data_IF_679389401281
#
_entry.id   IF_679389401281
#
_cell.length_a   1.000
_cell.length_b   1.000
_cell.length_c   1.000
_cell.angle_alpha   90.00
_cell.angle_beta   90.00
_cell.angle_gamma   90.00
#
_symmetry.space_group_name_H-M   'P 1'
#
loop_
_entity.id
_entity.type
_entity.pdbx_description
1 polymer ?
#
# COMPACT_ATOMS: atom_id res chain seq x y z
N UNK A 1 4.60 -15.61 -20.78
CA UNK A 1 3.84 -16.03 -19.70
C UNK A 1 4.40 -16.65 -18.77
N UNK A 2 6.12 -16.69 -18.42
CA UNK A 2 6.82 -16.27 -17.28
C UNK A 2 6.33 -15.46 -16.49
N UNK A 3 6.18 -14.27 -17.00
CA UNK A 3 6.32 -13.00 -15.71
C UNK A 3 4.52 -13.00 -15.16
N UNK A 4 3.57 -14.12 -15.54
CA UNK A 4 2.62 -13.57 -14.96
C UNK A 4 2.53 -14.89 -14.04
N UNK A 5 3.44 -16.13 -13.91
CA UNK A 5 3.81 -17.07 -12.87
C UNK A 5 4.62 -16.64 -11.54
N UNK A 6 5.19 -15.73 -11.61
CA UNK A 6 6.13 -15.10 -10.61
C UNK A 6 4.98 -14.31 -9.75
N UNK A 7 3.81 -13.64 -10.59
CA UNK A 7 2.97 -12.65 -9.82
C UNK A 7 1.89 -13.39 -9.00
N UNK A 8 1.27 -14.96 -9.23
CA UNK A 8 0.79 -15.64 -8.86
C UNK A 8 1.50 -16.59 -7.48
N UNK A 9 2.66 -16.53 -7.68
CA UNK A 9 3.30 -17.27 -6.63
C UNK A 9 3.24 -16.62 -5.26
N UNK A 10 3.79 -14.77 -5.40
CA UNK A 10 3.81 -13.80 -4.27
C UNK A 10 2.34 -13.68 -4.21
N UNK A 11 1.07 -14.16 -4.94
CA UNK A 11 -0.18 -13.99 -4.11
C UNK A 11 -0.13 -15.16 -3.72
N UNK A 12 -0.01 -16.71 -3.90
CA UNK A 12 -0.26 -17.42 -3.09
C UNK A 12 0.26 -17.23 -1.70
N UNK A 13 1.27 -16.28 -1.73
CA UNK A 13 2.13 -16.88 -0.18
C UNK A 13 1.57 -15.81 0.69
N UNK A 14 1.06 -14.63 -0.11
CA UNK A 14 -0.06 -13.54 0.41
C UNK A 14 -1.50 -14.28 1.01
N UNK A 15 -1.57 -15.08 0.42
CA UNK A 15 -3.09 -15.63 0.69
C UNK A 15 -2.83 -16.66 1.31
N UNK A 16 -2.17 -17.79 1.60
CA UNK A 16 -1.86 -18.86 3.02
C UNK A 16 -1.95 -18.37 3.79
N UNK A 17 -1.53 -17.58 4.48
CA UNK A 17 -1.43 -16.96 5.89
C UNK A 17 -3.04 -17.24 6.74
N UNK A 18 -3.05 -18.02 7.25
CA UNK A 18 -4.25 -18.48 8.22
C UNK A 18 -5.33 -17.35 8.57
N UNK A 19 -6.44 -17.47 8.23
CA UNK A 19 -7.04 -16.73 9.06
C UNK A 19 -7.17 -16.24 10.56
N UNK A 20 -6.52 -16.43 10.98
CA UNK A 20 -6.77 -16.45 12.62
C UNK A 20 -5.74 -15.52 13.25
N UNK A 21 -4.94 -14.87 12.38
CA UNK A 21 -3.35 -13.77 12.95
C UNK A 21 -3.69 -12.55 11.90
N UNK A 22 -4.49 -12.53 11.20
CA UNK A 22 -4.48 -11.21 10.15
C UNK A 22 -4.38 -9.84 11.27
N UNK A 23 -4.74 -9.74 12.05
CA UNK A 23 -4.27 -8.50 13.21
C UNK A 23 -3.16 -7.98 13.47
N UNK A 24 -2.27 -9.33 13.51
CA UNK A 24 -0.92 -9.31 14.42
C UNK A 24 0.02 -10.16 13.25
N UNK A 25 0.12 -9.45 11.97
CA UNK A 25 1.03 -9.15 10.89
C UNK A 25 2.64 -8.09 11.37
N UNK A 26 2.90 -8.40 13.44
CA UNK A 26 4.06 -8.37 12.80
C UNK A 26 4.86 -9.17 11.92
N UNK A 27 5.64 -9.13 11.07
CA UNK A 27 6.34 -9.61 10.03
C UNK A 27 7.45 -10.50 10.84
N UNK A 28 6.58 -11.40 10.95
CA UNK A 28 7.86 -12.58 12.37
C UNK A 28 9.12 -12.62 11.18
N UNK A 29 10.07 -13.08 12.12
CA UNK A 29 11.32 -13.63 11.35
C UNK A 29 11.17 -14.84 10.31
N UNK A 30 9.92 -15.24 10.75
CA UNK A 30 9.67 -16.85 9.47
C UNK A 30 9.51 -16.66 8.97
N UNK A 31 9.13 -15.00 8.36
CA UNK A 31 8.67 -15.05 7.20
C UNK A 31 9.40 -13.95 6.16
N UNK A 32 10.38 -13.10 6.80
CA UNK A 32 11.66 -12.78 6.30
C UNK A 32 12.11 -14.36 5.60
N UNK A 33 12.23 -15.17 6.46
CA UNK A 33 13.16 -16.56 6.58
C UNK A 33 12.58 -17.27 5.24
N UNK A 34 11.51 -17.20 5.29
CA UNK A 34 10.79 -18.11 4.19
C UNK A 34 11.01 -16.71 2.89
N UNK A 35 10.97 -16.35 2.81
CA UNK A 35 11.04 -14.98 2.14
C UNK A 35 12.50 -15.23 1.65
N UNK A 36 13.35 -15.37 2.15
CA UNK A 36 15.31 -15.43 1.71
C UNK A 36 15.28 -16.71 1.25
N UNK A 37 14.59 -17.91 1.85
CA UNK A 37 14.89 -19.03 1.10
C UNK A 37 14.32 -19.06 -0.13
N UNK A 38 13.03 -18.92 -0.71
CA UNK A 38 12.45 -18.56 -1.85
C UNK A 38 13.68 -18.19 -2.79
N UNK A 39 14.05 -16.55 -2.28
CA UNK A 39 14.70 -15.62 -3.39
C UNK A 39 16.33 -16.24 -3.35
N UNK A 40 16.58 -16.88 -2.66
CA UNK A 40 17.61 -17.54 -2.99
C UNK A 40 18.00 -19.00 -3.74
N UNK A 41 16.92 -19.20 -4.44
CA UNK A 41 16.26 -20.71 -4.99
C UNK A 41 17.42 -20.47 -6.49
N UNK A 42 17.81 -21.65 -7.00
CA UNK A 42 18.65 -22.09 -7.80
C UNK A 42 18.24 -21.43 -8.97
N UNK A 43 16.75 -21.15 -9.21
CA UNK A 43 16.41 -20.36 -10.40
C UNK A 43 16.38 -18.94 -10.63
N UNK A 44 16.32 -18.33 -9.55
CA UNK A 44 16.23 -16.76 -9.37
C UNK A 44 17.77 -16.55 -9.26
N UNK A 45 18.55 -17.44 -8.56
CA UNK A 45 20.09 -16.99 -8.79
C UNK A 45 20.85 -17.50 -10.02
N UNK A 46 20.26 -17.90 -10.46
CA UNK A 46 20.73 -17.91 -12.33
C UNK A 46 19.97 -16.94 -13.47
N UNK A 47 19.72 -16.29 -12.81
CA UNK A 47 18.90 -14.84 -13.38
C UNK A 47 19.87 -13.98 -13.14
N UNK A 48 20.66 -13.85 -11.69
CA UNK A 48 21.17 -12.79 -11.24
C UNK A 48 22.60 -12.97 -12.13
N UNK A 49 23.20 -14.07 -12.49
CA UNK A 49 24.39 -14.59 -13.19
C UNK A 49 24.55 -13.37 -14.43
N UNK A 50 24.40 -12.16 -15.21
CA UNK A 50 24.49 -11.88 -16.45
C UNK A 50 26.02 -10.88 -15.35
N UNK A 51 26.94 -11.45 -15.17
CA UNK A 51 28.01 -10.49 -14.52
C UNK A 51 28.90 -9.57 -15.23
N UNK A 52 28.37 -9.46 -16.74
CA UNK A 52 28.28 -8.85 -17.23
C UNK A 52 28.52 -6.75 -17.78
N UNK A 53 27.39 -6.31 -16.93
CA UNK A 53 26.73 -5.58 -16.61
C UNK A 53 27.00 -5.12 -15.83
N UNK A 54 27.34 -5.84 -14.48
CA UNK A 54 27.61 -5.09 -12.99
C UNK A 54 28.91 -4.91 -13.11
N UNK A 55 30.14 -4.90 -13.85
CA UNK A 55 31.04 -4.15 -13.83
C UNK A 55 31.35 -2.70 -13.88
N UNK A 56 30.45 -2.42 -14.77
CA UNK A 56 29.82 -1.17 -15.81
C UNK A 56 29.54 -0.09 -14.39
N UNK A 57 28.55 -0.84 -13.81
CA UNK A 57 27.55 -0.45 -12.67
C UNK A 57 28.38 0.12 -11.45
N UNK A 58 29.78 -0.25 -11.16
CA UNK A 58 30.34 -0.06 -9.68
C UNK A 58 31.32 1.48 -10.05
N UNK A 59 31.42 2.03 -10.93
CA UNK A 59 32.25 2.94 -10.86
C UNK A 59 31.48 4.33 -10.28
N UNK A 60 29.70 4.53 -10.62
CA UNK A 60 29.09 5.95 -10.31
C UNK A 60 28.69 6.14 -9.02
N UNK A 61 28.01 4.80 -8.11
CA UNK A 61 26.76 4.29 -7.45
C UNK A 61 27.77 3.80 -5.95
N UNK A 62 28.72 4.68 -5.81
CA UNK A 62 28.95 4.42 -4.29
C UNK A 62 28.85 4.83 -2.97
N UNK A 63 27.76 6.07 -3.65
CA UNK A 63 26.93 6.59 -2.50
C UNK A 63 25.49 6.39 -2.58
N UNK A 64 24.58 5.78 -3.25
CA UNK A 64 23.57 5.01 -3.23
C UNK A 64 23.09 3.90 -2.10
N UNK A 65 22.52 3.82 -1.61
CA UNK A 65 22.20 2.56 -0.68
C UNK A 65 21.24 1.64 -2.03
N UNK A 66 21.49 0.03 -2.42
CA UNK A 66 21.09 -0.86 -2.55
C UNK A 66 19.55 -1.27 -2.07
N UNK A 67 18.54 -0.89 -3.04
CA UNK A 67 17.23 -1.32 -2.37
C UNK A 67 16.36 -2.17 -3.45
N UNK A 68 16.37 -3.35 -2.52
CA UNK A 68 15.56 -4.53 -2.93
C UNK A 68 14.60 -4.50 -3.27
N UNK A 69 13.60 -5.32 -4.63
CA UNK A 69 12.19 -4.90 -5.06
C UNK A 69 11.27 -5.16 -3.27
N UNK A 70 12.00 -6.17 -2.39
CA UNK A 70 11.74 -6.77 -1.60
C UNK A 70 11.14 -5.49 -0.59
N UNK A 71 12.19 -4.91 -0.25
CA UNK A 71 12.88 -3.60 0.80
C UNK A 71 11.42 -2.60 0.70
N UNK A 72 11.11 -2.32 -0.83
CA UNK A 72 10.42 -1.16 -1.27
C UNK A 72 8.60 -1.59 -1.16
N UNK A 73 8.60 -2.87 -1.56
CA UNK A 73 7.39 -3.18 -0.70
C UNK A 73 6.57 -3.86 0.41
N UNK A 74 7.92 -4.33 1.45
CA UNK A 74 7.82 -3.77 2.93
C UNK A 74 7.82 -2.96 3.53
N UNK A 75 8.27 -1.71 2.78
CA UNK A 75 8.42 -0.45 3.14
C UNK A 75 7.19 -0.05 2.90
N UNK A 76 6.56 -0.17 1.42
CA UNK A 76 5.15 0.21 1.48
C UNK A 76 3.82 -0.22 2.29
N UNK A 77 3.79 -1.52 2.68
CA UNK A 77 2.92 -2.27 3.83
C UNK A 77 3.32 -1.42 4.79
N UNK A 78 4.33 -0.95 5.58
CA UNK A 78 4.20 -1.04 6.87
C UNK A 78 3.81 0.65 7.26
N UNK A 79 4.00 1.26 5.92
CA UNK A 79 3.98 2.96 5.95
C UNK A 79 3.00 3.37 4.92
N UNK A 80 2.08 2.47 4.01
CA UNK A 80 0.96 3.14 3.47
C UNK A 80 0.01 3.53 4.36
N UNK A 81 -0.79 4.48 4.38
CA UNK A 81 -1.82 5.16 4.91
C UNK A 81 -3.28 4.84 4.55
N UNK A 82 -3.05 4.50 3.56
CA UNK A 82 -4.72 3.57 2.96
C UNK A 82 -4.49 2.44 3.01
N UNK A 83 -3.31 1.70 3.55
CA UNK A 83 -3.58 0.16 4.02
C UNK A 83 -3.90 0.31 5.81
N UNK A 84 -3.39 1.36 6.80
CA UNK A 84 -3.85 1.68 8.08
C UNK A 84 -5.27 2.45 8.09
N UNK A 85 -5.73 2.99 6.91
CA UNK A 85 -7.03 3.22 7.23
C UNK A 85 -7.93 2.24 6.83
N UNK A 86 -7.64 1.28 5.95
CA UNK A 86 -8.09 0.31 5.77
C UNK A 86 -8.52 -1.10 6.57
N UNK A 87 -7.43 -0.93 7.15
CA UNK A 87 -7.17 -1.54 8.48
C UNK A 87 -8.31 -0.95 10.07
N UNK A 88 -8.00 0.12 9.82
CA UNK A 88 -9.48 1.08 11.04
C UNK A 88 -10.70 0.40 10.43
N UNK A 89 -10.90 0.36 9.11
CA UNK A 89 -12.35 -0.04 8.55
C UNK A 89 -12.18 -1.56 8.85
N UNK A 90 -11.93 -2.31 8.91
CA UNK A 90 -11.66 -3.83 9.60
C UNK A 90 -12.50 -3.35 10.84
N UNK A 91 -11.20 -2.88 11.91
CA UNK A 91 -11.49 -2.77 13.48
C UNK A 91 -13.05 -2.46 14.04
N UNK A 92 -13.47 -1.22 12.68
CA UNK A 92 -14.54 -0.81 13.27
C UNK A 92 -16.05 -1.41 12.60
N UNK A 93 -15.66 -2.20 11.85
CA UNK A 93 -16.86 -3.38 11.50
C UNK A 93 -16.70 -4.55 12.63
N UNK A 94 -15.72 -4.92 12.97
CA UNK A 94 -15.76 -5.70 13.75
C UNK A 94 -16.33 -5.28 15.84
N UNK A 95 -15.67 -3.72 15.90
CA UNK A 95 -16.67 -3.30 16.91
C UNK A 95 -18.07 -3.42 16.53
N UNK A 96 -18.68 -2.60 15.47
CA UNK A 96 -20.20 -2.80 15.31
C UNK A 96 -20.61 -4.40 15.60
N UNK A 97 -19.84 -5.69 14.74
CA UNK A 97 -20.72 -7.02 15.51
C UNK A 97 -20.44 -7.00 16.61
N UNK A 98 -19.44 -6.49 17.33
CA UNK A 98 -19.54 -6.76 19.24
C UNK A 98 -20.54 -5.83 19.53
N UNK A 99 -21.54 -4.96 19.19
CA UNK A 99 -22.47 -3.89 19.53
C UNK A 99 -23.31 -4.41 19.16
N UNK A 100 -23.58 -5.41 18.10
CA UNK A 100 -24.67 -5.97 17.46
C UNK A 100 -24.43 -7.26 18.44
N UNK A 101 -23.74 -8.11 18.78
CA UNK A 101 -23.91 -9.45 19.96
C UNK A 101 -24.22 -8.98 21.65
N UNK A 102 -23.79 -7.82 21.80
CA UNK A 102 -24.62 -6.92 23.07
C UNK A 102 -26.11 -6.78 23.36
N UNK A 103 -26.45 -6.58 22.04
CA UNK A 103 -28.20 -6.74 22.27
C UNK A 103 -28.59 -8.08 22.59
N UNK A 104 -27.93 -9.24 22.75
CA UNK A 104 -28.73 -10.33 23.73
C UNK A 104 -27.83 -10.26 25.09
N UNK A 105 -27.82 -8.92 25.79
CA UNK A 105 -27.77 -8.80 26.95
C UNK A 105 -27.94 -8.10 27.94
N UNK A 106 -28.35 -7.92 28.83
CA UNK A 106 -29.53 -7.13 29.71
C UNK A 106 -28.52 -5.35 29.53
N UNK A 107 -29.21 -4.44 29.49
CA UNK A 107 -28.51 -2.87 29.30
C UNK A 107 -29.06 -2.46 31.04
N UNK A 108 -28.28 -1.87 31.73
CA UNK A 108 -28.68 -1.20 33.05
C UNK A 108 -28.77 0.33 33.00
N UNK A 109 -29.66 1.12 33.03
CA UNK A 109 -29.71 2.43 33.01
C UNK A 109 -29.60 2.75 34.50
N UNK A 110 -28.93 4.28 34.60
CA UNK A 110 -29.74 5.04 36.05
C UNK A 110 -30.01 6.38 35.34
N UNK A 111 -31.48 6.38 35.99
CA UNK A 111 -32.03 7.88 35.50
C UNK A 111 -31.99 8.56 36.69
N UNK A 112 -31.56 10.17 36.84
CA UNK A 112 -31.55 11.29 38.33
C UNK A 112 -32.17 11.71 37.42
N UNK A 113 -33.56 12.39 37.79
CA UNK A 113 -34.28 13.76 37.53
C UNK A 113 -34.52 14.96 38.62
N UNK A 114 -33.92 15.80 38.22
CA UNK A 114 -34.11 16.96 39.53
C UNK A 114 -34.72 18.05 39.33
N UNK A 115 -36.10 18.11 39.63
CA UNK A 115 -37.00 19.26 38.76
C UNK A 115 -37.59 20.27 40.24
N UNK A 116 -37.81 21.77 39.46
CA UNK A 116 -38.90 22.37 41.00
C UNK A 116 -40.02 22.45 39.90
N UNK A 117 -40.84 21.63 41.21
CA UNK A 117 -42.41 22.19 40.51
C UNK A 117 -43.13 23.02 40.85
N UNK A 118 -43.73 23.55 40.58
CA UNK A 118 -44.69 24.84 41.00
C UNK A 118 -46.24 24.74 40.91
N UNK A 119 -46.69 24.42 42.43
CA UNK A 119 -47.88 23.76 42.54
C UNK A 119 -48.74 24.93 43.14
N UNK A 120 -49.90 25.71 42.22
CA UNK A 120 -51.05 26.41 42.33
C UNK A 120 -51.81 26.01 42.17
N UNK A 121 -52.22 25.95 43.56
CA UNK A 121 -54.21 25.49 43.92
C UNK A 121 -54.80 26.38 43.52
N UNK A 122 -55.75 25.94 42.64
CA UNK A 122 -57.10 27.41 43.24
C UNK A 122 -57.26 28.71 43.18
N UNK A 123 -57.56 29.82 42.01
CA UNK A 123 -57.87 30.91 42.41
C UNK A 123 -57.78 31.88 43.54
N UNK A 124 -58.02 31.03 44.62
CA UNK A 124 -57.80 31.63 46.07
C UNK A 124 -56.53 31.78 46.87
N UNK A 125 -55.58 31.20 46.67
CA UNK A 125 -54.32 30.45 47.17
C UNK A 125 -53.21 31.53 46.78
N UNK A 126 -53.13 32.74 47.67
CA UNK A 126 -51.98 33.40 46.89
C UNK A 126 -50.73 33.28 47.28
N UNK A 127 -50.45 31.98 47.60
CA UNK A 127 -49.30 31.32 48.09
C UNK A 127 -48.70 30.50 46.60
N UNK A 128 -47.86 30.18 46.20
CA UNK A 128 -47.71 29.47 45.56
C UNK A 128 -46.32 28.63 46.32
N UNK A 129 -46.35 27.07 45.94
CA UNK A 129 -45.81 26.57 47.24
C UNK A 129 -44.93 25.71 46.12
N UNK A 130 -43.44 25.74 46.57
CA UNK A 130 -42.59 25.16 45.50
C UNK A 130 -41.53 24.18 45.99
N UNK A 131 -41.92 22.52 45.24
CA UNK A 131 -41.66 21.55 45.94
C UNK A 131 -40.23 21.20 44.89
N UNK A 132 -39.05 20.39 45.46
CA UNK A 132 -37.98 20.24 44.77
C UNK A 132 -38.36 18.91 44.83
N UNK A 133 -38.66 18.29 43.66
CA UNK A 133 -38.85 16.53 43.17
C UNK A 133 -37.59 16.51 42.33
N UNK A 134 -37.08 15.27 43.30
CA UNK A 134 -36.07 14.12 43.16
C UNK A 134 -36.48 12.99 42.53
N UNK A 135 -35.94 12.71 41.67
CA UNK A 135 -36.50 11.21 40.89
C UNK A 135 -35.29 10.35 40.60
N UNK A 136 -34.83 9.17 41.24
CA UNK A 136 -34.22 8.47 41.02
C UNK A 136 -34.37 6.84 40.72
N UNK A 137 -34.00 6.40 39.47
CA UNK A 137 -34.88 5.16 39.03
C UNK A 137 -33.30 4.21 38.36
N UNK A 138 -33.46 3.36 38.68
CA UNK A 138 -32.66 1.97 38.51
C UNK A 138 -33.60 1.20 37.23
N UNK A 139 -33.30 0.94 35.65
CA UNK A 139 -33.65 0.43 35.22
C UNK A 139 -32.82 -0.98 34.37
N UNK A 140 -33.45 -1.92 34.56
CA UNK A 140 -32.79 -3.14 33.92
C UNK A 140 -33.69 -3.40 33.13
N UNK A 141 -33.18 -3.22 31.72
CA UNK A 141 -34.08 -4.22 30.62
C UNK A 141 -33.26 -4.91 29.45
N UNK A 142 -33.84 -6.47 29.66
CA UNK A 142 -33.55 -7.63 28.96
C UNK A 142 -34.46 -7.55 27.43
N UNK A 143 -34.19 -8.31 26.62
CA UNK A 143 -34.74 -8.25 25.40
C UNK A 143 -34.73 -9.94 25.20
N UNK A 144 -35.98 -10.63 25.46
CA UNK A 144 -36.13 -11.85 25.42
C UNK A 144 -36.34 -12.37 24.06
N UNK A 145 -37.02 -11.63 23.42
CA UNK A 145 -37.89 -11.97 22.37
C UNK A 145 -37.76 -11.07 21.28
N UNK A 146 -36.97 -10.72 20.18
CA UNK A 146 -37.40 -9.77 19.02
C UNK A 146 -37.37 -10.42 17.47
N UNK A 147 -38.24 -11.50 17.45
CA UNK A 147 -39.03 -11.62 16.27
C UNK A 147 -37.38 -11.94 15.15
N UNK A 148 -36.32 -12.25 15.87
CA UNK A 148 -35.06 -12.75 14.74
C UNK A 148 -34.55 -11.63 14.75
N UNK A 149 -34.50 -10.54 14.93
CA UNK A 149 -34.21 -8.96 14.61
C UNK A 149 -32.40 -8.80 15.36
N UNK A 150 -32.57 -9.15 16.46
CA UNK A 150 -30.99 -9.56 16.90
C UNK A 150 -29.89 -10.68 16.36
N UNK A 151 -30.37 -11.34 16.10
CA UNK A 151 -29.77 -13.04 15.28
C UNK A 151 -29.58 -11.97 13.92
N UNK A 152 -30.29 -11.83 13.04
CA UNK A 152 -30.48 -11.13 11.48
C UNK A 152 -29.17 -9.87 11.40
N UNK A 153 -29.47 -9.28 12.12
CA UNK A 153 -28.56 -7.85 12.53
C UNK A 153 -27.10 -8.99 12.67
N UNK A 154 -26.89 -9.60 13.86
CA UNK A 154 -25.70 -9.89 14.18
C UNK A 154 -25.45 -11.06 12.89
N UNK A 155 -25.87 -11.85 12.14
CA UNK A 155 -25.53 -12.36 10.77
C UNK A 155 -25.10 -11.41 9.44
N UNK A 156 -25.64 -10.05 9.56
CA UNK A 156 -25.31 -9.00 8.44
C UNK A 156 -24.28 -8.47 8.81
N UNK A 157 -24.02 -8.35 10.30
CA UNK A 157 -22.55 -7.51 10.27
C UNK A 157 -21.33 -8.49 10.37
N UNK A 158 -22.08 -9.52 10.50
CA UNK A 158 -20.65 -10.76 10.21
C UNK A 158 -20.69 -10.66 8.74
N UNK A 159 -21.52 -10.70 7.90
CA UNK A 159 -21.02 -10.61 6.11
C UNK A 159 -20.50 -9.15 5.89
N UNK A 160 -20.55 -8.04 6.89
CA UNK A 160 -20.15 -6.66 6.42
C UNK A 160 -18.54 -6.20 7.24
N UNK A 161 -18.58 -7.34 7.87
CA UNK A 161 -17.19 -7.44 8.59
C UNK A 161 -16.13 -8.56 7.44
N UNK A 162 -16.98 -9.56 7.04
CA UNK A 162 -16.12 -10.41 5.93
C UNK A 162 -15.90 -9.45 4.62
N UNK A 163 -16.68 -8.38 4.03
CA UNK A 163 -16.46 -7.53 2.96
C UNK A 163 -15.71 -6.32 3.48
N UNK A 164 -15.65 -5.97 4.73
CA UNK A 164 -14.32 -4.82 5.19
C UNK A 164 -12.66 -5.94 5.33
N UNK A 165 -12.91 -7.24 5.46
CA UNK A 165 -11.71 -8.00 5.15
C UNK A 165 -11.37 -7.97 3.77
N UNK A 166 -12.27 -8.18 3.01
CA UNK A 166 -11.83 -8.36 1.46
C UNK A 166 -11.00 -7.49 0.66
N UNK A 167 -12.01 -6.03 1.30
CA UNK A 167 -12.00 -4.94 0.84
C UNK A 167 -10.27 -4.68 1.10
N UNK A 168 -9.97 -4.71 2.51
CA UNK A 168 -8.74 -4.44 2.74
C UNK A 168 -7.92 -5.45 2.25
N UNK A 169 -8.20 -6.65 1.50
CA UNK A 169 -6.73 -7.45 0.81
C UNK A 169 -6.52 -7.03 -0.59
N UNK A 170 -7.85 -6.20 -1.47
CA UNK A 170 -7.25 -5.73 -2.24
C UNK A 170 -7.00 -4.22 -2.33
N UNK A 171 -7.25 -3.50 -1.35
CA UNK A 171 -6.39 -2.13 -0.91
C UNK A 171 -4.94 -2.87 -0.91
N UNK A 172 -4.14 -3.76 -0.01
CA UNK A 172 -3.15 -4.32 -0.08
C UNK A 172 -2.37 -4.80 -1.27
N UNK A 173 -3.04 -5.58 -2.02
CA UNK A 173 -3.11 -6.00 -3.42
C UNK A 173 -2.53 -4.86 -4.54
N UNK A 174 -3.76 -3.96 -3.91
CA UNK A 174 -3.01 -2.34 -5.16
C UNK A 174 -1.91 -1.37 -4.64
N UNK A 175 -1.95 -1.20 -3.39
CA UNK A 175 -0.38 -1.29 -2.97
C UNK A 175 0.86 -1.80 -3.40
N UNK A 176 0.89 -3.06 -3.30
CA UNK A 176 1.94 -3.69 -3.53
C UNK A 176 2.29 -3.68 -5.12
N UNK A 177 1.31 -3.75 -5.97
CA UNK A 177 1.28 -3.95 -7.24
C UNK A 177 1.96 -2.20 -8.06
N UNK A 178 1.06 -0.95 -7.15
CA UNK A 178 1.82 0.17 -7.18
C UNK A 178 3.08 -0.03 -6.66
N UNK A 179 3.15 -0.32 -5.84
CA UNK A 179 5.12 -0.24 -5.50
C UNK A 179 6.15 -1.35 -6.35
N UNK A 180 5.46 -2.47 -7.17
CA UNK A 180 6.30 -3.26 -8.07
C UNK A 180 6.53 -1.82 -9.09
N UNK A 181 5.30 -1.85 -9.74
CA UNK A 181 5.59 -0.68 -10.86
C UNK A 181 6.26 0.13 -10.96
N UNK A 182 6.32 0.79 -9.73
CA UNK A 182 7.41 2.09 -9.02
C UNK A 182 8.48 1.56 -9.46
N UNK A 183 9.07 0.60 -8.72
CA UNK A 183 10.47 0.17 -8.74
C UNK A 183 10.82 0.10 -9.76
N UNK A 184 9.90 -1.05 -10.88
CA UNK A 184 10.79 -1.24 -12.28
C UNK A 184 10.84 0.13 -13.22
N UNK A 185 9.79 1.10 -13.23
CA UNK A 185 9.55 2.11 -13.96
C UNK A 185 11.00 3.17 -13.17
N UNK A 186 11.69 2.73 -12.42
CA UNK A 186 12.95 3.77 -11.56
C UNK A 186 13.80 2.77 -12.52
N UNK A 187 13.80 1.80 -12.59
CA UNK A 187 14.86 0.62 -13.04
C UNK A 187 14.82 0.54 -14.65
N UNK A 188 13.62 0.68 -14.70
CA UNK A 188 13.67 1.45 -16.59
C UNK A 188 14.29 2.22 -17.15
N UNK A 189 13.68 3.07 -16.41
CA UNK A 189 14.37 5.05 -16.32
C UNK A 189 15.68 5.06 -16.63
N UNK A 190 16.73 4.30 -15.28
CA UNK A 190 17.69 4.16 -15.12
C UNK A 190 18.60 3.26 -16.27
N UNK A 191 17.99 2.15 -16.68
CA UNK A 191 18.23 1.19 -17.96
C UNK A 191 18.29 2.64 -19.01
N UNK A 192 17.34 3.15 -19.48
CA UNK A 192 17.11 4.02 -20.58
C UNK A 192 18.55 5.25 -20.56
N UNK A 193 18.55 5.44 -19.55
CA UNK A 193 20.14 6.39 -19.11
C UNK A 193 21.48 5.97 -20.04
N UNK A 194 21.31 4.77 -19.08
CA UNK A 194 22.87 3.97 -19.55
C UNK A 194 22.68 4.02 -20.69
N UNK A 195 21.74 3.36 -21.05
CA UNK A 195 21.47 3.07 -23.17
C UNK A 195 21.81 4.16 -23.87
N UNK A 196 21.31 5.42 -23.36
CA UNK A 196 21.49 6.75 -23.84
C UNK A 196 23.03 7.23 -23.68
N UNK A 197 23.73 6.39 -22.79
CA UNK A 197 25.01 7.41 -22.73
C UNK A 197 25.77 6.27 -23.54
N UNK A 198 25.17 5.23 -23.69
CA UNK A 198 26.47 4.77 -24.18
C UNK A 198 26.22 4.66 -25.89
N UNK A 199 25.19 4.35 -26.38
CA UNK A 199 24.81 5.00 -27.09
C UNK A 199 25.90 6.70 -28.03
N UNK A 200 25.84 7.53 -26.92
CA UNK A 200 26.46 9.13 -26.86
C UNK A 200 27.83 8.76 -27.51
N UNK A 201 28.43 7.54 -26.32
CA UNK A 201 30.10 7.25 -26.48
C UNK A 201 30.19 6.84 -27.79
N UNK A 202 29.20 5.71 -27.84
CA UNK A 202 29.77 4.98 -29.27
C UNK A 202 29.81 5.94 -30.54
N UNK A 203 29.09 6.93 -30.81
CA UNK A 203 28.94 8.30 -31.61
C UNK A 203 29.61 9.03 -32.16
N UNK A 204 30.08 9.53 -30.64
CA UNK A 204 31.41 9.88 -30.48
C UNK A 204 33.07 9.27 -31.05
N UNK A 205 32.55 8.45 -30.74
CA UNK A 205 33.98 7.12 -31.70
C UNK A 205 33.64 6.96 -33.00
N UNK A 206 32.63 7.07 -33.39
CA UNK A 206 32.35 6.89 -34.76
C UNK A 206 32.66 8.31 -35.55
N UNK A 207 32.71 9.43 -34.54
CA UNK A 207 32.32 10.64 -35.35
C UNK A 207 33.92 11.16 -35.29
N UNK A 208 35.22 10.18 -34.59
CA UNK A 208 36.41 11.00 -34.47
C UNK A 208 37.11 10.08 -35.79
N UNK A 209 36.66 8.54 -35.83
CA UNK A 209 37.15 7.75 -36.84
C UNK A 209 37.04 8.40 -38.54
N UNK A 210 35.22 8.97 -38.57
CA UNK A 210 34.74 9.66 -39.59
C UNK A 210 36.01 11.15 -39.94
N UNK A 211 36.27 11.48 -39.10
CA UNK A 211 37.09 13.06 -38.87
C UNK A 211 38.15 12.32 -39.63
N UNK A 212 38.94 11.59 -38.67
CA UNK A 212 40.40 10.70 -39.58
C UNK A 212 40.42 10.72 -41.02
N UNK A 213 39.06 10.01 -41.45
CA UNK A 213 39.02 9.15 -42.59
C UNK A 213 38.48 10.89 -43.58
N UNK A 214 38.15 11.39 -43.25
CA UNK A 214 38.31 12.95 -43.70
C UNK A 214 39.05 14.17 -44.14
N UNK A 215 40.19 13.65 -42.73
CA UNK A 215 41.47 14.61 -42.84
C UNK A 215 42.14 13.81 -44.27
N UNK A 216 42.22 12.94 -43.87
CA UNK A 216 43.05 11.69 -45.12
C UNK A 216 42.67 11.62 -46.51
N UNK A 217 41.23 12.44 -46.94
CA UNK A 217 40.79 12.03 -47.95
C UNK A 217 40.10 10.74 -48.08
N UNK A 218 39.83 9.93 -47.38
CA UNK A 218 38.90 8.76 -47.39
C UNK A 218 37.69 8.62 -46.99
N UNK A 219 37.08 9.90 -46.54
CA UNK A 219 35.33 10.38 -46.24
C UNK A 219 35.36 11.47 -46.85
N UNK A 220 34.27 11.77 -47.41
CA UNK A 220 33.48 13.03 -47.75
C UNK A 220 32.83 13.88 -46.71
N UNK A 221 32.78 14.99 -47.07
CA UNK A 221 31.96 16.02 -46.50
C UNK A 221 30.96 15.69 -46.02
N UNK A 222 30.32 15.17 -46.61
CA UNK A 222 28.46 14.48 -46.79
C UNK A 222 28.43 13.70 -45.00
N UNK A 223 29.53 12.85 -44.91
CA UNK A 223 29.51 11.69 -43.97
C UNK A 223 29.75 12.50 -42.57
N UNK A 224 30.87 13.02 -42.73
CA UNK A 224 31.29 13.70 -41.80
C UNK A 224 30.05 14.48 -41.08
N UNK A 225 29.22 15.37 -41.71
CA UNK A 225 28.43 16.03 -41.44
C UNK A 225 27.28 15.26 -41.05
N UNK A 226 26.67 14.33 -41.39
CA UNK A 226 25.95 13.53 -41.13
C UNK A 226 26.16 13.01 -39.82
N UNK A 227 27.15 12.62 -39.20
CA UNK A 227 27.64 11.78 -38.26
C UNK A 227 27.53 13.18 -36.87
N UNK A 228 28.01 14.16 -37.12
CA UNK A 228 27.73 15.75 -36.35
C UNK A 228 26.26 15.41 -36.29
N UNK A 229 25.28 15.66 -37.31
CA UNK A 229 24.01 15.70 -36.90
C UNK A 229 23.67 14.63 -35.64
N UNK A 230 23.89 13.25 -36.15
CA UNK A 230 23.57 11.85 -35.47
C UNK A 230 23.91 12.16 -34.14
N UNK A 231 25.29 12.48 -33.94
CA UNK A 231 25.78 12.97 -32.42
C UNK A 231 24.86 14.08 -31.91
N UNK A 232 24.34 15.06 -32.05
CA UNK A 232 23.50 16.07 -32.01
C UNK A 232 22.14 15.43 -31.48
N UNK A 233 21.70 14.63 -32.41
CA UNK A 233 20.34 14.41 -31.83
C UNK A 233 21.04 13.18 -31.03
N UNK A 234 21.53 12.36 -30.66
CA UNK A 234 21.90 11.42 -29.39
C UNK A 234 22.03 12.38 -27.81
N UNK A 235 22.75 13.56 -28.15
CA UNK A 235 22.85 14.56 -27.37
C UNK A 235 21.64 15.22 -26.42
N UNK A 236 20.67 15.32 -27.35
CA UNK A 236 19.05 16.04 -27.09
C UNK A 236 18.41 14.73 -26.70
N UNK A 237 18.38 13.39 -27.21
CA UNK A 237 18.16 12.35 -26.88
C UNK A 237 18.27 12.05 -25.26
N UNK A 238 20.01 12.33 -25.10
CA UNK A 238 20.24 11.73 -23.72
C UNK A 238 19.71 13.14 -22.57
N UNK A 239 19.98 14.66 -23.32
CA UNK A 239 19.54 15.68 -22.29
C UNK A 239 17.95 15.50 -21.46
N UNK A 240 17.17 15.03 -22.83
CA UNK A 240 15.66 14.53 -22.83
C UNK A 240 15.23 13.19 -21.60
N UNK A 241 16.18 12.33 -21.73
CA UNK A 241 15.74 11.28 -20.35
C UNK A 241 16.57 11.63 -19.18
N UNK A 242 16.97 12.08 -19.13
CA UNK A 242 18.10 12.74 -17.74
C UNK A 242 17.44 14.12 -17.31
N UNK A 243 15.85 14.76 -17.90
CA UNK A 243 14.97 15.68 -17.09
C UNK A 243 13.77 14.94 -16.72
#
# INVERSE_FOLDING_TARGET
MKKQFIFWIFLSVILSANEENFLNISINENTSAYLDEQLNSPQISKMNSNDRYEKDFKTDMTNYKKVSLMDVVLETVSNSALLKASREQVIQSEIKLKDAIAGYYPTFGFESETGRTQSGSNANDKFFKYYNDRNYKFILSQNIYSGGETSNNVKSLEKELNVAKNQYHLVLQEQVTKAIKAYFDVVFAYRTVLASENNMKNLNRILEIVTIKYDNGAATIGDLTAIKANVSNAQTALTKVRS
#
